data_IF_988693320175
#
_entry.id   IF_988693320175
#
_cell.length_a   1.000
_cell.length_b   1.000
_cell.length_c   1.000
_cell.angle_alpha   90.00
_cell.angle_beta   90.00
_cell.angle_gamma   90.00
#
_symmetry.space_group_name_H-M   'P 1'
#
loop_
_entity.id
_entity.type
_entity.pdbx_description
1 polymer ?
#
# COMPACT_ATOMS: atom_id res chain seq x y z
N UNK A 1 -3.04 -17.66 10.64
CA UNK A 1 -2.15 -16.46 9.69
C UNK A 1 -3.37 -15.36 9.76
N UNK A 2 -2.55 -14.62 9.56
CA UNK A 2 -3.74 -12.90 9.03
C UNK A 2 -4.26 -13.31 7.61
N UNK A 3 -5.22 -12.42 7.62
CA UNK A 3 -5.99 -12.32 6.36
C UNK A 3 -5.31 -12.28 5.35
N UNK A 4 -4.37 -11.30 5.21
CA UNK A 4 -3.74 -10.72 4.12
C UNK A 4 -1.97 -11.40 4.20
N UNK A 5 -1.87 -12.50 4.99
CA UNK A 5 -0.82 -12.94 4.79
C UNK A 5 -0.27 -13.25 3.76
N UNK A 6 0.64 -13.20 2.71
CA UNK A 6 1.13 -14.45 1.36
C UNK A 6 0.18 -13.51 0.48
N UNK A 7 -0.54 -12.26 0.74
CA UNK A 7 -1.51 -11.82 -0.71
C UNK A 7 -0.64 -10.91 -1.23
N UNK A 8 -0.55 -10.55 -2.73
CA UNK A 8 0.17 -9.43 -3.05
C UNK A 8 -0.87 -8.17 -3.21
N UNK A 9 -0.19 -6.96 -2.81
CA UNK A 9 -0.55 -5.84 -2.71
C UNK A 9 -0.49 -4.76 -4.01
N UNK A 10 -1.14 -4.06 -4.45
CA UNK A 10 -0.82 -2.54 -5.20
C UNK A 10 -1.40 -1.48 -4.48
N UNK A 11 -0.54 -0.26 -4.21
CA UNK A 11 -0.93 0.33 -3.33
C UNK A 11 -0.95 1.76 -4.72
N UNK A 12 -2.27 2.21 -4.65
CA UNK A 12 -2.72 3.54 -5.42
C UNK A 12 -2.64 4.77 -4.48
N UNK A 13 -2.02 5.21 -3.82
CA UNK A 13 -2.22 6.66 -3.12
C UNK A 13 -2.49 7.82 -3.90
N UNK A 14 -2.92 9.11 -3.19
CA UNK A 14 -3.35 10.48 -3.82
C UNK A 14 -2.27 11.21 -2.87
N UNK A 15 -2.16 12.57 -3.66
CA UNK A 15 -0.86 13.37 -3.43
C UNK A 15 -1.42 14.04 -1.86
N UNK A 16 -2.85 14.29 -2.01
CA UNK A 16 -3.22 15.31 -1.21
C UNK A 16 -4.14 14.68 -0.21
N UNK A 17 -4.71 13.77 -0.30
CA UNK A 17 -4.94 12.51 0.78
C UNK A 17 -3.83 11.33 1.56
N UNK A 18 -4.35 10.31 1.06
CA UNK A 18 -3.13 9.02 1.28
C UNK A 18 -2.37 8.87 0.62
N UNK A 19 -0.74 8.75 1.02
CA UNK A 19 -0.14 8.88 -0.18
C UNK A 19 0.71 7.05 0.24
N UNK A 20 1.31 6.89 -0.87
CA UNK A 20 1.94 5.63 -1.06
C UNK A 20 2.45 4.77 0.22
N UNK A 21 3.56 6.06 0.61
CA UNK A 21 3.86 5.44 1.43
C UNK A 21 3.55 5.62 2.94
N UNK A 22 2.32 5.93 3.05
CA UNK A 22 1.68 6.12 4.45
C UNK A 22 1.21 4.69 4.59
N UNK A 23 0.73 4.03 3.17
CA UNK A 23 -0.23 2.65 3.03
C UNK A 23 1.07 1.72 3.35
N UNK A 24 2.26 1.88 2.88
CA UNK A 24 3.14 1.06 2.98
C UNK A 24 3.69 0.58 4.53
N UNK A 25 3.67 1.62 5.32
CA UNK A 25 3.75 1.76 6.81
C UNK A 25 2.99 0.89 7.39
N UNK A 26 1.80 1.29 6.64
CA UNK A 26 0.58 0.46 7.64
C UNK A 26 0.36 -1.01 7.21
N UNK A 27 1.39 -1.63 6.05
CA UNK A 27 1.04 -2.91 5.72
C UNK A 27 2.89 -3.81 6.00
N UNK A 28 3.34 -3.31 6.38
CA UNK A 28 4.94 -3.66 6.71
C UNK A 28 4.89 -4.67 7.34
N UNK A 29 4.36 -5.16 8.76
CA UNK A 29 4.31 -6.51 9.40
C UNK A 29 2.20 -6.88 8.93
N UNK A 30 2.12 -6.86 7.83
CA UNK A 30 0.86 -7.63 7.60
C UNK A 30 0.90 -8.85 6.63
N UNK A 31 2.24 -9.22 6.67
CA UNK A 31 2.41 -10.24 5.73
C UNK A 31 2.08 -10.60 4.18
N UNK A 32 1.81 -9.44 4.00
CA UNK A 32 1.72 -8.93 2.46
C UNK A 32 2.75 -8.66 1.72
N UNK A 33 2.53 -8.88 0.01
CA UNK A 33 3.99 -8.18 -0.78
C UNK A 33 3.53 -7.25 -1.52
N UNK A 34 3.77 -5.79 -1.09
CA UNK A 34 4.00 -5.05 -1.62
C UNK A 34 4.42 -4.70 -3.20
N UNK A 35 3.65 -5.22 -4.46
CA UNK A 35 4.04 -5.94 -5.66
C UNK A 35 4.34 -4.13 -6.67
N UNK A 36 3.47 -2.82 -6.03
CA UNK A 36 3.63 -1.75 -6.85
C UNK A 36 2.78 -0.89 -5.76
N UNK A 37 3.61 0.18 -5.48
CA UNK A 37 3.24 1.64 -5.19
C UNK A 37 3.59 2.73 -5.58
N UNK A 38 2.73 3.47 -6.10
CA UNK A 38 2.48 4.79 -6.75
C UNK A 38 1.55 5.59 -5.62
N UNK A 39 1.95 7.23 -5.69
CA UNK A 39 0.95 8.63 -5.50
C UNK A 39 0.75 8.71 -6.70
N UNK A 40 -0.49 9.05 -6.95
CA UNK A 40 -0.83 9.93 -8.06
C UNK A 40 -1.53 11.27 -7.47
N UNK A 41 -1.59 12.20 -8.49
CA UNK A 41 -1.89 13.29 -8.33
C UNK A 41 -2.77 13.72 -9.84
N UNK A 42 -4.06 13.35 -9.15
CA UNK A 42 -5.35 13.34 -10.05
C UNK A 42 -5.72 14.88 -10.32
N UNK A 43 -5.27 15.72 -11.03
CA UNK A 43 -5.42 17.34 -11.63
C UNK A 43 -6.92 16.66 -12.54
#
# INVERSE_FOLDING_TARGET
MGKLAGKKLILLGERDGVPAPAMEACFKNSGAEVIFAATECFV
#
